data_IF_781907876770
#
_entry.id   IF_781907876770
#
_cell.length_a   1.000
_cell.length_b   1.000
_cell.length_c   1.000
_cell.angle_alpha   90.00
_cell.angle_beta   90.00
_cell.angle_gamma   90.00
#
_symmetry.space_group_name_H-M   'P 1'
#
loop_
_entity.id
_entity.type
_entity.pdbx_description
1 polymer ?
#
# COMPACT_ATOMS: atom_id res chain seq x y z
N UNK A 1 -16.47 46.80 -11.47
CA UNK A 1 -15.81 45.38 -13.21
C UNK A 1 -16.48 44.42 -12.66
N UNK A 2 -17.60 43.42 -13.34
CA UNK A 2 -17.77 42.16 -13.74
C UNK A 2 -16.34 41.38 -14.07
N UNK A 3 -15.43 40.44 -13.33
CA UNK A 3 -14.12 39.64 -13.88
C UNK A 3 -14.85 38.34 -14.18
N UNK A 4 -16.03 38.10 -14.89
CA UNK A 4 -16.30 36.35 -15.56
C UNK A 4 -15.56 36.79 -16.86
N UNK A 5 -14.33 36.21 -16.38
CA UNK A 5 -13.59 36.17 -17.78
C UNK A 5 -13.75 34.49 -18.65
N UNK A 6 -14.51 33.70 -18.60
CA UNK A 6 -14.87 32.42 -18.89
C UNK A 6 -13.65 32.57 -20.18
N UNK A 7 -13.29 33.44 -20.70
CA UNK A 7 -11.84 33.18 -22.28
C UNK A 7 -10.95 32.69 -21.95
N UNK A 8 -10.03 33.23 -20.30
CA UNK A 8 -9.27 32.88 -19.46
C UNK A 8 -9.24 31.31 -18.84
N UNK A 9 -10.17 30.70 -18.33
CA UNK A 9 -10.28 29.87 -18.01
C UNK A 9 -10.56 28.31 -19.15
N UNK A 10 -11.25 29.07 -20.64
CA UNK A 10 -10.85 28.42 -22.03
C UNK A 10 -9.57 28.16 -22.11
N UNK A 11 -9.13 28.94 -22.34
CA UNK A 11 -7.39 29.43 -22.73
C UNK A 11 -6.58 28.44 -21.87
N UNK A 12 -6.83 28.30 -20.51
CA UNK A 12 -6.09 27.74 -19.95
C UNK A 12 -6.33 26.08 -19.94
N UNK A 13 -7.80 25.95 -20.13
CA UNK A 13 -7.81 24.08 -19.99
C UNK A 13 -7.36 24.06 -21.39
N UNK A 14 -7.36 24.67 -22.79
CA UNK A 14 -6.62 23.91 -23.57
C UNK A 14 -5.02 23.92 -23.47
N UNK A 15 -4.75 24.93 -22.93
CA UNK A 15 -3.08 24.32 -22.90
C UNK A 15 -2.77 22.97 -21.98
N UNK A 16 -3.68 22.64 -21.61
CA UNK A 16 -3.47 21.59 -19.65
C UNK A 16 -3.47 20.32 -20.87
N UNK A 17 -4.53 20.18 -21.82
CA UNK A 17 -5.41 18.95 -22.62
C UNK A 17 -3.50 18.27 -23.31
N UNK A 18 -2.88 18.74 -23.63
CA UNK A 18 -1.27 18.37 -24.40
C UNK A 18 -0.41 17.31 -23.33
N UNK A 19 -0.82 18.25 -21.92
CA UNK A 19 -0.28 17.65 -21.04
C UNK A 19 -0.41 16.53 -20.38
N UNK A 20 -1.73 16.54 -20.27
CA UNK A 20 -2.22 15.31 -19.31
C UNK A 20 -2.31 14.35 -20.96
N UNK A 21 -2.30 14.52 -22.03
CA UNK A 21 -2.24 13.16 -23.14
C UNK A 21 -0.79 12.70 -22.63
N UNK A 22 0.01 13.48 -22.55
CA UNK A 22 1.63 13.08 -22.72
C UNK A 22 1.87 12.44 -21.23
N UNK A 23 1.25 12.65 -19.92
CA UNK A 23 1.13 11.84 -19.09
C UNK A 23 0.48 10.51 -18.87
N UNK A 24 -0.28 10.59 -19.60
CA UNK A 24 -1.22 9.22 -20.36
C UNK A 24 -0.57 8.23 -21.14
N UNK A 25 0.28 9.00 -21.81
CA UNK A 25 1.12 8.48 -22.94
C UNK A 25 2.69 7.37 -22.65
N UNK A 26 3.06 8.86 -21.40
CA UNK A 26 4.02 8.16 -20.74
C UNK A 26 3.86 7.24 -19.68
N UNK A 27 3.01 7.35 -19.22
CA UNK A 27 2.50 5.79 -18.40
C UNK A 27 2.93 4.35 -18.91
N UNK A 28 1.97 4.00 -20.34
CA UNK A 28 2.13 3.61 -21.27
C UNK A 28 3.40 3.29 -21.76
N UNK A 29 4.28 4.28 -22.52
CA UNK A 29 5.24 3.80 -22.93
C UNK A 29 6.27 3.72 -21.92
N UNK A 30 6.39 4.25 -20.57
CA UNK A 30 7.54 2.93 -19.40
C UNK A 30 7.21 1.81 -19.20
N UNK A 31 5.32 1.95 -18.98
CA UNK A 31 4.96 -0.21 -18.77
C UNK A 31 6.12 -0.86 -20.08
N UNK A 32 5.29 -0.23 -21.37
CA UNK A 32 6.00 -0.93 -22.57
C UNK A 32 7.56 -1.35 -22.63
N UNK A 33 8.23 -0.31 -22.23
CA UNK A 33 9.72 0.05 -22.38
C UNK A 33 10.55 -0.67 -21.74
N UNK A 34 9.86 -0.55 -19.94
CA UNK A 34 10.44 -0.66 -18.84
C UNK A 34 10.22 -1.65 -17.67
N UNK A 35 8.56 -1.92 -17.96
CA UNK A 35 8.27 -2.99 -16.67
C UNK A 35 7.96 -3.89 -17.87
N UNK A 36 8.81 -5.59 -16.84
CA UNK A 36 7.88 -6.52 -17.45
C UNK A 36 6.71 -6.94 -17.30
N UNK A 37 6.19 -7.93 -18.32
CA UNK A 37 5.14 -7.62 -18.29
C UNK A 37 4.47 -8.90 -17.37
N UNK A 38 5.35 -9.78 -16.33
CA UNK A 38 5.03 -10.37 -15.32
C UNK A 38 6.43 -10.16 -14.27
N UNK A 39 5.98 -10.44 -12.85
CA UNK A 39 7.18 -10.15 -11.92
C UNK A 39 7.84 -11.79 -12.23
N UNK A 40 9.68 -11.30 -12.45
CA UNK A 40 10.45 -12.26 -12.45
C UNK A 40 10.75 -13.15 -11.42
N UNK A 41 10.95 -14.11 -11.28
CA UNK A 41 11.53 -15.71 -10.48
C UNK A 41 13.15 -15.37 -10.93
N UNK A 42 14.23 -15.57 -9.88
CA UNK A 42 15.44 -15.90 -9.81
C UNK A 42 15.13 -16.77 -9.02
N UNK A 43 16.00 -18.07 -9.43
CA UNK A 43 16.08 -19.07 -9.05
C UNK A 43 17.32 -19.41 -7.31
N UNK A 44 17.99 -18.33 -7.25
CA UNK A 44 18.45 -18.43 -6.01
C UNK A 44 18.99 -16.88 -5.98
N UNK A 45 19.72 -16.21 -4.96
CA UNK A 45 20.13 -15.26 -4.43
C UNK A 45 21.05 -14.64 -5.04
N UNK A 46 20.51 -13.17 -5.48
CA UNK A 46 21.94 -12.68 -6.76
C UNK A 46 22.73 -12.11 -5.23
N UNK A 47 23.70 -11.51 -5.91
CA UNK A 47 25.08 -10.95 -5.74
C UNK A 47 24.08 -9.52 -5.32
N UNK A 48 24.93 -8.72 -4.33
CA UNK A 48 24.63 -7.01 -4.03
C UNK A 48 24.94 -6.20 -5.15
N UNK A 49 26.08 -6.65 -5.85
CA UNK A 49 25.70 -5.91 -6.73
C UNK A 49 25.08 -6.20 -8.07
N UNK A 50 25.13 -7.04 -8.63
CA UNK A 50 23.75 -7.34 -9.17
C UNK A 50 22.87 -7.39 -8.87
N UNK A 51 22.24 -7.63 -7.51
CA UNK A 51 20.77 -6.93 -7.08
C UNK A 51 20.88 -5.40 -7.59
N UNK A 52 21.72 -4.63 -6.87
CA UNK A 52 21.81 -3.20 -6.98
C UNK A 52 21.66 -2.56 -8.34
N UNK A 53 21.81 -3.44 -9.56
CA UNK A 53 22.26 -3.01 -10.91
C UNK A 53 20.96 -3.15 -11.94
N UNK A 54 20.47 -4.50 -11.52
CA UNK A 54 19.12 -5.41 -12.32
C UNK A 54 18.34 -4.73 -11.56
N UNK A 55 17.86 -4.84 -10.29
CA UNK A 55 16.58 -4.67 -9.15
C UNK A 55 16.68 -3.16 -8.57
N UNK A 56 17.28 -2.75 -7.92
CA UNK A 56 17.27 -1.47 -7.32
C UNK A 56 17.19 -0.69 -7.86
N UNK A 57 18.73 -0.15 -9.07
CA UNK A 57 18.69 0.68 -9.79
C UNK A 57 17.43 0.93 -10.23
N UNK A 58 17.49 0.35 -11.65
CA UNK A 58 16.14 0.03 -12.28
C UNK A 58 14.62 0.33 -11.82
N UNK A 59 14.47 0.13 -10.27
CA UNK A 59 13.30 -0.14 -9.69
C UNK A 59 12.32 -1.09 -10.14
N UNK A 60 12.66 -2.46 -10.42
CA UNK A 60 11.59 -3.57 -11.06
C UNK A 60 11.57 -4.56 -9.40
N UNK A 61 10.74 -5.39 -9.25
CA UNK A 61 10.22 -6.31 -8.44
C UNK A 61 10.72 -7.73 -9.18
N UNK A 62 10.71 -8.44 -7.96
CA UNK A 62 11.22 -9.69 -8.48
C UNK A 62 10.99 -10.70 -7.44
N UNK A 63 10.90 -11.59 -7.32
CA UNK A 63 10.66 -12.84 -6.42
C UNK A 63 11.70 -13.77 -6.78
N UNK A 64 12.77 -14.24 -5.72
CA UNK A 64 14.05 -14.55 -5.54
C UNK A 64 13.41 -15.84 -4.34
N UNK A 65 13.38 -16.90 -5.33
CA UNK A 65 13.91 -18.65 -4.38
C UNK A 65 14.99 -18.70 -3.89
N UNK A 66 14.98 -19.80 -3.04
CA UNK A 66 16.07 -20.48 -2.03
C UNK A 66 16.97 -19.82 -1.28
N UNK A 67 16.70 -18.25 -1.19
CA UNK A 67 16.65 -17.25 -0.18
C UNK A 67 16.60 -17.70 1.09
N UNK A 68 15.62 -18.26 1.93
CA UNK A 68 15.26 -18.57 2.49
C UNK A 68 15.41 -20.10 3.16
N UNK A 69 15.74 -20.74 2.42
CA UNK A 69 16.40 -22.35 2.40
C UNK A 69 17.20 -22.53 4.21
N UNK A 70 17.78 -21.39 4.58
CA UNK A 70 18.60 -21.98 5.83
C UNK A 70 17.55 -21.31 7.21
N UNK A 71 16.46 -20.51 6.79
CA UNK A 71 15.61 -20.32 7.45
C UNK A 71 14.90 -21.73 8.61
N UNK A 72 15.29 -21.85 9.87
CA UNK A 72 14.90 -22.75 10.47
C UNK A 72 12.72 -22.54 10.88
N UNK A 73 12.33 -21.17 11.05
CA UNK A 73 11.54 -21.11 10.14
C UNK A 73 10.09 -21.85 9.54
N UNK A 74 10.96 -21.75 7.92
CA UNK A 74 10.30 -22.78 6.82
C UNK A 74 9.67 -24.05 7.55
N UNK A 75 10.59 -24.80 8.51
CA UNK A 75 10.69 -26.20 8.71
C UNK A 75 9.91 -26.07 10.41
N UNK A 76 9.46 -24.95 11.05
CA UNK A 76 9.52 -25.06 12.92
C UNK A 76 8.03 -24.57 12.64
N UNK A 77 7.56 -23.10 11.74
CA UNK A 77 6.54 -22.49 11.96
C UNK A 77 5.25 -22.86 11.95
N UNK A 78 4.69 -23.89 12.20
CA UNK A 78 3.10 -24.63 12.34
C UNK A 78 2.25 -23.85 13.75
N UNK A 79 1.10 -23.77 13.28
CA UNK A 79 -0.08 -23.43 14.35
C UNK A 79 0.58 -23.89 15.41
N UNK A 80 0.93 -24.92 15.83
CA UNK A 80 1.19 -25.10 17.03
C UNK A 80 2.41 -24.70 17.35
N UNK A 81 3.68 -25.48 16.82
CA UNK A 81 5.05 -24.46 17.33
C UNK A 81 4.70 -22.63 17.90
N UNK A 82 4.10 -22.15 17.21
CA UNK A 82 3.75 -20.55 17.26
C UNK A 82 3.14 -20.55 18.73
N UNK A 83 1.88 -21.34 18.87
CA UNK A 83 1.03 -21.94 20.26
C UNK A 83 1.88 -22.09 21.21
N UNK A 84 2.75 -22.53 21.24
CA UNK A 84 4.04 -23.50 22.29
C UNK A 84 4.82 -22.24 22.47
N UNK A 85 5.34 -21.63 21.86
CA UNK A 85 6.94 -20.97 21.68
C UNK A 85 6.06 -19.40 21.96
N UNK A 86 5.34 -18.63 21.32
CA UNK A 86 4.98 -17.72 21.59
C UNK A 86 3.31 -17.35 22.34
N UNK A 87 2.34 -18.30 22.33
CA UNK A 87 1.06 -18.40 22.20
C UNK A 87 0.11 -17.55 23.50
N UNK A 88 1.26 -17.32 24.53
CA UNK A 88 0.98 -16.21 25.86
C UNK A 88 1.82 -14.70 26.03
N UNK A 89 2.19 -14.97 24.06
CA UNK A 89 2.15 -12.97 23.90
C UNK A 89 1.30 -12.53 23.96
N UNK A 90 1.13 -11.43 24.34
CA UNK A 90 0.35 -10.57 24.38
C UNK A 90 0.74 -9.14 23.12
N UNK A 91 -0.35 -9.74 22.19
CA UNK A 91 0.22 -8.53 20.87
C UNK A 91 -0.74 -7.68 20.27
N UNK A 92 -0.27 -6.46 19.93
CA UNK A 92 -2.10 -5.98 18.99
C UNK A 92 -2.58 -6.60 17.41
N UNK A 93 -3.64 -6.89 17.43
CA UNK A 93 -4.44 -7.26 16.12
C UNK A 93 -5.15 -5.81 15.95
N UNK A 94 -5.33 -5.92 14.59
CA UNK A 94 -6.21 -5.02 13.60
C UNK A 94 -7.51 -6.33 13.65
N UNK A 95 -8.43 -5.75 13.78
CA UNK A 95 -9.86 -5.82 14.10
C UNK A 95 -10.76 -5.25 13.20
N UNK A 96 -11.04 -5.71 11.94
CA UNK A 96 -12.28 -4.96 11.01
C UNK A 96 -13.52 -5.53 10.45
N UNK A 97 -15.10 -5.70 10.66
CA UNK A 97 -16.08 -6.19 10.10
C UNK A 97 -15.76 -6.83 8.72
N UNK A 98 -14.89 -6.23 7.79
CA UNK A 98 -14.98 -6.68 6.59
C UNK A 98 -13.66 -7.80 5.67
N UNK A 99 -12.26 -7.27 6.80
CA UNK A 99 -11.27 -7.86 6.57
C UNK A 99 -10.48 -6.44 5.80
N UNK A 100 -10.83 -5.72 5.49
CA UNK A 100 -10.18 -4.46 4.93
C UNK A 100 -9.88 -3.14 6.15
N UNK A 101 -8.91 -3.46 6.50
CA UNK A 101 -7.97 -1.92 7.13
C UNK A 101 -7.52 -1.20 6.08
N UNK A 102 -6.77 0.02 6.75
CA UNK A 102 -6.71 1.58 6.28
C UNK A 102 -7.36 1.74 4.99
N UNK A 103 -8.28 1.50 4.58
CA UNK A 103 -9.20 1.93 3.35
C UNK A 103 -10.43 3.00 3.47
N UNK A 104 -11.00 3.04 2.35
CA UNK A 104 -12.30 3.98 2.13
C UNK A 104 -13.47 3.11 2.20
N UNK A 105 -14.12 3.32 3.30
CA UNK A 105 -16.00 3.53 3.73
C UNK A 105 -16.43 4.36 3.78
N UNK A 106 -17.79 4.34 2.05
CA UNK A 106 -17.87 5.35 2.41
C UNK A 106 -18.01 7.33 1.99
N UNK A 107 -17.40 7.95 2.74
CA UNK A 107 -16.82 8.97 3.48
C UNK A 107 -15.67 9.39 3.66
N UNK A 108 -14.81 8.33 4.46
CA UNK A 108 -13.90 8.40 5.63
C UNK A 108 -12.78 7.34 4.96
N UNK A 109 -12.05 7.42 5.79
CA UNK A 109 -10.43 6.13 5.72
C UNK A 109 -10.94 5.94 6.84
N UNK A 110 -11.03 4.32 7.42
CA UNK A 110 -11.15 3.56 8.13
C UNK A 110 -10.21 2.53 8.68
N UNK A 111 -9.52 3.22 9.73
CA UNK A 111 -8.29 2.83 10.20
C UNK A 111 -9.44 1.29 11.10
N UNK A 112 -8.52 -0.32 11.25
CA UNK A 112 -8.45 -0.96 11.76
C UNK A 112 -8.94 -0.94 13.77
N UNK A 113 -9.92 -1.58 13.94
CA UNK A 113 -9.78 -1.16 15.98
C UNK A 113 -8.70 -1.84 16.19
N UNK A 114 -7.71 -1.49 16.82
CA UNK A 114 -6.56 -2.21 17.99
C UNK A 114 -6.75 -3.32 19.08
N UNK A 115 -6.84 -4.33 19.51
CA UNK A 115 -7.06 -5.35 20.23
C UNK A 115 -5.87 -5.97 21.03
N UNK A 116 -5.91 -5.80 22.47
CA UNK A 116 -4.50 -6.99 22.92
C UNK A 116 -4.98 -7.78 23.10
N UNK A 117 -4.62 -9.14 22.58
CA UNK A 117 -4.84 -10.26 22.76
C UNK A 117 -3.52 -11.32 23.10
N UNK A 118 -4.02 -12.60 23.41
CA UNK A 118 -2.95 -13.17 23.26
C UNK A 118 -2.79 -13.94 21.81
N UNK A 119 -1.75 -13.95 21.80
CA UNK A 119 -0.99 -15.46 19.80
C UNK A 119 -1.79 -15.91 20.22
N UNK A 120 -1.96 -17.15 21.34
CA UNK A 120 -2.55 -18.14 21.25
C UNK A 120 -4.61 -17.93 21.15
N UNK A 121 -4.81 -17.08 21.27
CA UNK A 121 -5.91 -16.45 21.08
C UNK A 121 -6.32 -15.89 19.48
N UNK A 122 -5.47 -15.45 19.38
CA UNK A 122 -5.02 -15.24 17.90
C UNK A 122 -5.63 -16.18 16.65
N UNK A 123 -4.88 -17.36 17.37
CA UNK A 123 -4.95 -18.73 16.42
C UNK A 123 -6.14 -19.23 16.57
N UNK A 124 -6.40 -19.17 17.51
CA UNK A 124 -8.26 -19.83 17.65
C UNK A 124 -9.02 -18.87 16.66
N UNK A 125 -8.62 -17.75 17.04
CA UNK A 125 -9.43 -16.99 15.76
C UNK A 125 -9.05 -17.11 14.41
N UNK A 126 -7.85 -17.14 13.62
CA UNK A 126 -7.40 -16.94 12.24
C UNK A 126 -8.02 -18.43 12.11
N UNK A 127 -8.38 -19.62 12.51
CA UNK A 127 -9.42 -20.24 11.92
C UNK A 127 -10.27 -19.39 11.21
N UNK A 128 -10.93 -18.14 11.18
CA UNK A 128 -11.23 -17.09 10.66
C UNK A 128 -10.29 -15.56 10.34
N UNK A 129 -9.51 -15.48 9.52
CA UNK A 129 -8.99 -14.34 9.14
C UNK A 129 -8.55 -12.89 9.49
N UNK A 130 -7.58 -12.00 8.88
CA UNK A 130 -6.70 -11.62 9.61
C UNK A 130 -6.73 -10.24 8.96
N UNK A 131 -5.62 -9.15 9.30
CA UNK A 131 -4.04 -9.07 9.23
C UNK A 131 -3.99 -7.39 9.99
N UNK A 132 -2.88 -7.37 10.63
CA UNK A 132 -2.08 -5.91 11.18
C UNK A 132 -0.70 -5.49 10.80
N UNK A 133 -0.37 -4.25 10.37
CA UNK A 133 0.70 -3.40 10.62
C UNK A 133 0.61 -2.08 11.23
N UNK A 134 1.62 -1.29 12.05
CA UNK A 134 1.54 -0.27 12.47
C UNK A 134 3.53 -0.10 12.17
N UNK A 135 3.75 1.32 11.85
CA UNK A 135 4.77 2.08 11.50
C UNK A 135 4.73 3.47 11.90
N UNK A 136 3.74 4.17 11.61
CA UNK A 136 3.82 5.52 11.97
C UNK A 136 3.60 5.88 13.24
N UNK A 137 3.39 5.04 14.03
CA UNK A 137 3.44 5.68 15.79
C UNK A 137 4.70 5.97 16.28
N UNK A 138 5.57 6.36 15.61
CA UNK A 138 7.16 6.03 16.61
C UNK A 138 7.78 7.55 16.55
N UNK A 139 7.48 8.73 15.52
CA UNK A 139 7.79 10.01 15.52
C UNK A 139 7.05 11.22 15.00
N UNK A 140 6.72 11.78 16.11
CA UNK A 140 5.75 12.68 15.86
C UNK A 140 6.83 14.11 15.82
N UNK A 141 7.89 14.17 16.56
CA UNK A 141 9.33 15.28 16.35
C UNK A 141 9.68 15.91 15.26
N UNK A 142 9.15 14.85 14.31
CA UNK A 142 9.64 15.52 13.02
C UNK A 142 8.43 16.15 11.96
N UNK A 143 7.29 15.72 12.03
CA UNK A 143 6.07 16.65 11.85
C UNK A 143 5.93 17.85 11.70
N UNK A 144 6.82 18.71 12.16
CA UNK A 144 6.27 20.23 12.75
C UNK A 144 7.62 21.31 11.28
N UNK A 145 8.26 20.14 10.50
CA UNK A 145 9.26 20.62 9.15
C UNK A 145 8.87 20.55 8.08
N UNK A 146 7.75 19.86 8.00
CA UNK A 146 6.92 18.97 6.83
C UNK A 146 5.83 20.02 6.18
N UNK A 147 5.42 19.91 5.07
CA UNK A 147 4.17 20.14 4.90
C UNK A 147 3.42 18.41 4.77
N UNK A 148 2.35 18.85 5.89
CA UNK A 148 1.92 17.10 6.63
C UNK A 148 0.64 16.74 5.55
N UNK A 149 0.04 17.27 4.39
CA UNK A 149 -0.38 16.68 3.34
C UNK A 149 0.12 17.69 2.01
N UNK A 150 -0.13 16.89 0.69
CA UNK A 150 0.01 17.82 -0.23
C UNK A 150 -0.79 18.17 -0.81
N UNK A 151 -1.39 19.63 -1.08
CA UNK A 151 -2.61 20.02 -1.55
C UNK A 151 -3.40 19.56 -2.61
N UNK A 152 -2.78 19.82 -3.77
CA UNK A 152 -2.98 18.90 -5.23
C UNK A 152 -2.93 17.62 -5.14
N UNK A 153 -2.38 16.77 -4.54
CA UNK A 153 -2.24 15.17 -4.40
C UNK A 153 -3.73 14.64 -3.63
N UNK A 154 -3.82 15.72 -2.49
CA UNK A 154 -5.19 15.54 -1.74
C UNK A 154 -6.44 15.76 -2.44
N UNK A 155 -6.62 16.66 -3.53
CA UNK A 155 -7.43 16.68 -4.19
C UNK A 155 -7.40 15.66 -5.65
N UNK A 156 -6.15 14.87 -5.96
CA UNK A 156 -6.75 13.76 -7.02
C UNK A 156 -6.84 12.64 -6.17
N UNK A 157 -6.31 12.04 -5.04
CA UNK A 157 -6.61 10.72 -4.25
C UNK A 157 -8.08 11.04 -3.68
N UNK A 158 -8.63 12.58 -3.36
CA UNK A 158 -9.48 12.51 -2.87
C UNK A 158 -8.98 12.50 -0.88
N UNK A 159 -9.94 13.53 -0.05
CA UNK A 159 -9.19 13.62 1.24
C UNK A 159 -10.71 13.30 2.35
N UNK A 160 -10.48 12.06 3.00
CA UNK A 160 -11.30 11.46 3.92
C UNK A 160 -11.12 11.41 5.44
N UNK A 161 -11.99 12.23 6.07
CA UNK A 161 -11.93 12.20 7.58
C UNK A 161 -11.21 10.88 7.68
N UNK A 162 -10.39 10.78 8.57
CA UNK A 162 -10.16 9.45 9.82
C UNK A 162 -10.99 9.00 10.77
N UNK A 163 -11.55 7.70 10.39
CA UNK A 163 -12.23 7.03 11.65
C UNK A 163 -11.58 5.91 12.06
N UNK A 164 -11.78 4.98 12.81
CA UNK A 164 -11.38 3.92 13.74
C UNK A 164 -12.62 3.17 13.54
N UNK A 165 -12.63 2.15 13.13
CA UNK A 165 -13.99 0.69 13.85
C UNK A 165 -14.00 0.76 15.26
N UNK A 166 -14.74 0.44 15.37
CA UNK A 166 -15.22 0.19 16.98
C UNK A 166 -16.10 -1.38 17.36
N UNK A 167 -16.10 -2.10 17.43
CA UNK A 167 -17.20 -3.11 17.84
C UNK A 167 -17.66 -3.19 19.43
N UNK A 168 -18.77 -2.97 19.42
CA UNK A 168 -19.71 -2.72 20.54
C UNK A 168 -20.10 -4.38 21.16
N UNK A 169 -20.79 -4.04 22.47
CA UNK A 169 -20.74 -5.44 23.49
C UNK A 169 -21.67 -6.13 22.71
N UNK A 170 -22.44 -5.74 21.80
CA UNK A 170 -23.95 -6.66 21.28
C UNK A 170 -22.95 -7.41 19.74
N UNK A 171 -21.65 -7.34 19.88
CA UNK A 171 -20.51 -7.76 18.47
C UNK A 171 -20.88 -7.07 16.93
N UNK A 172 -21.85 -6.26 17.32
CA UNK A 172 -22.03 -5.17 16.02
C UNK A 172 -21.04 -3.87 15.89
N UNK A 173 -20.37 -3.73 14.40
CA UNK A 173 -19.33 -2.77 14.46
C UNK A 173 -20.15 -1.43 14.25
N UNK A 174 -19.22 0.23 14.83
CA UNK A 174 -19.39 0.94 14.18
C UNK A 174 -18.26 1.97 13.18
N UNK A 175 -18.50 3.12 13.50
CA UNK A 175 -17.45 3.82 12.82
C UNK A 175 -17.33 4.98 13.05
N UNK A 176 -15.76 5.51 14.59
CA UNK A 176 -16.01 6.49 15.20
C UNK A 176 -14.55 7.73 14.46
N UNK A 177 -15.27 8.89 14.05
CA UNK A 177 -14.52 9.23 13.66
C UNK A 177 -13.07 10.12 14.72
N UNK A 178 -12.52 10.22 14.24
CA UNK A 178 -10.87 10.57 14.65
C UNK A 178 -11.21 12.09 14.93
N UNK A 179 -11.95 12.94 16.03
CA UNK A 179 -11.96 14.18 16.14
C UNK A 179 -10.92 14.87 15.96
N UNK A 180 -10.14 16.31 15.90
CA UNK A 180 -8.92 16.55 15.43
C UNK A 180 -7.59 16.41 14.96
N UNK A 181 -7.76 15.07 13.90
CA UNK A 181 -7.12 14.94 13.17
C UNK A 181 -7.12 15.29 11.65
N UNK A 182 -5.98 15.91 10.78
CA UNK A 182 -6.39 16.20 9.56
C UNK A 182 -6.74 14.84 8.23
N UNK A 183 -7.09 15.24 7.45
CA UNK A 183 -7.98 14.86 6.85
C UNK A 183 -6.88 13.54 5.81
N UNK A 184 -7.05 12.40 5.67
CA UNK A 184 -5.97 11.47 4.66
C UNK A 184 -6.46 11.70 3.42
N UNK A 185 -5.02 12.11 2.53
CA UNK A 185 -5.27 11.51 1.25
C UNK A 185 -5.13 9.90 0.82
N UNK A 186 -6.29 9.57 0.47
CA UNK A 186 -6.45 7.69 -0.30
C UNK A 186 -6.72 7.29 -1.32
N UNK A 187 -6.39 6.42 -1.66
CA UNK A 187 -6.51 5.68 -3.22
C UNK A 187 -8.26 5.10 -2.84
N UNK A 188 -9.28 5.87 -3.03
CA UNK A 188 -10.61 5.12 -3.29
C UNK A 188 -11.00 3.62 -4.23
N UNK A 189 -10.39 3.29 -4.79
CA UNK A 189 -10.56 2.14 -5.64
C UNK A 189 -10.02 1.00 -5.62
N UNK A 190 -10.82 0.10 -5.27
CA UNK A 190 -10.79 -1.04 -5.57
C UNK A 190 -9.90 -2.05 -6.51
N UNK A 191 -8.49 -2.56 -7.16
CA UNK A 191 -7.89 -2.91 -7.98
C UNK A 191 -8.81 -3.90 -8.30
N UNK A 192 -9.45 -5.15 -8.05
CA UNK A 192 -10.06 -6.09 -7.85
C UNK A 192 -11.33 -5.91 -8.80
N UNK A 193 -12.34 -4.85 -8.32
CA UNK A 193 -13.66 -4.87 -8.89
C UNK A 193 -13.45 -3.47 -9.07
N UNK A 194 -12.71 -2.26 -9.64
CA UNK A 194 -12.49 -1.00 -10.29
C UNK A 194 -13.63 -0.62 -10.59
N UNK A 195 -14.33 0.53 -9.72
CA UNK A 195 -15.39 1.53 -10.42
C UNK A 195 -14.92 2.60 -11.68
N UNK A 196 -15.04 1.92 -12.97
CA UNK A 196 -14.47 2.29 -14.14
C UNK A 196 -15.43 3.52 -14.41
N UNK A 197 -16.41 3.62 -14.59
CA UNK A 197 -17.56 4.72 -14.75
C UNK A 197 -16.57 5.79 -13.49
N UNK A 198 -16.62 5.88 -12.49
CA UNK A 198 -16.44 7.32 -11.55
C UNK A 198 -14.44 7.35 -11.53
N UNK A 199 -13.61 6.43 -12.17
CA UNK A 199 -12.57 6.41 -12.33
C UNK A 199 -12.29 5.63 -13.67
N UNK A 200 -12.49 6.66 -14.74
CA UNK A 200 -12.49 6.11 -16.26
C UNK A 200 -11.13 5.32 -16.89
N UNK A 201 -9.95 6.45 -15.92
CA UNK A 201 -8.65 6.26 -16.34
C UNK A 201 -8.07 4.82 -15.94
N UNK A 202 -8.36 4.46 -15.32
CA UNK A 202 -7.80 2.88 -14.56
C UNK A 202 -7.82 2.08 -15.75
N UNK A 203 -8.74 2.09 -16.75
CA UNK A 203 -8.94 1.23 -17.46
C UNK A 203 -7.60 1.18 -18.34
N UNK A 204 -6.55 2.19 -18.10
CA UNK A 204 -5.05 2.04 -18.79
C UNK A 204 -3.71 1.77 -17.88
N UNK A 205 -4.19 1.30 -16.47
CA UNK A 205 -3.62 0.92 -16.17
C UNK A 205 -3.42 -0.45 -15.86
N UNK A 206 -1.76 -1.04 -15.98
CA UNK A 206 -1.63 -2.09 -16.04
C UNK A 206 -1.31 -3.06 -15.15
N UNK A 207 -1.76 -4.09 -13.93
CA UNK A 207 -1.11 -4.59 -12.73
C UNK A 207 -0.91 -5.77 -12.74
N UNK A 208 0.56 -5.93 -12.60
CA UNK A 208 1.47 -6.66 -12.07
C UNK A 208 0.85 -7.63 -11.09
N UNK A 209 0.50 -9.37 -11.33
CA UNK A 209 0.47 -9.92 -10.43
C UNK A 209 1.21 -10.70 -10.23
N UNK A 210 1.24 -11.49 -8.84
CA UNK A 210 2.34 -12.10 -8.46
C UNK A 210 1.59 -12.97 -7.26
N UNK A 211 2.51 -14.21 -6.82
CA UNK A 211 2.13 -15.04 -5.62
C UNK A 211 3.03 -15.35 -5.20
N UNK A 212 3.63 -15.11 -3.95
CA UNK A 212 4.68 -15.23 -2.88
C UNK A 212 4.33 -16.59 -2.37
N UNK A 213 5.11 -17.97 -2.46
CA UNK A 213 4.97 -18.95 -1.81
C UNK A 213 5.65 -18.90 -0.38
N UNK A 214 5.71 -20.23 0.19
CA UNK A 214 6.40 -20.30 1.77
C UNK A 214 7.77 -20.51 1.25
N UNK A 215 9.06 -20.04 1.65
CA UNK A 215 10.55 -19.98 1.38
C UNK A 215 10.98 -18.89 0.21
N UNK A 216 9.66 -18.56 -1.31
CA UNK A 216 10.21 -18.15 -1.60
C UNK A 216 10.23 -16.26 -0.93
N UNK A 217 10.91 -15.36 -1.42
CA UNK A 217 11.44 -13.55 -0.52
C UNK A 217 10.96 -12.54 -2.13
N UNK A 218 9.70 -11.96 -2.04
CA UNK A 218 9.60 -10.76 -2.88
C UNK A 218 10.46 -9.40 -2.50
N UNK A 219 11.35 -9.11 -3.51
CA UNK A 219 11.62 -7.72 -3.36
C UNK A 219 10.81 -6.53 -4.10
N UNK A 220 9.72 -6.08 -3.59
CA UNK A 220 8.66 -5.17 -3.95
C UNK A 220 9.76 -3.85 -3.48
N UNK A 221 9.89 -2.87 -4.83
CA UNK A 221 10.81 -1.72 -4.89
C UNK A 221 9.91 -0.31 -4.53
N UNK A 222 11.17 0.24 -4.06
CA UNK A 222 10.08 1.87 -3.61
C UNK A 222 9.16 2.20 -4.58
N UNK A 223 8.63 3.32 -3.61
CA UNK A 223 6.76 3.65 -4.49
C UNK A 223 5.99 2.69 -5.40
N UNK A 224 5.93 1.65 -5.64
CA UNK A 224 5.21 0.71 -6.01
C UNK A 224 4.21 0.49 -5.57
N UNK A 225 2.47 1.06 -5.76
CA UNK A 225 2.00 0.74 -5.62
C UNK A 225 1.20 -0.65 -5.47
N UNK A 226 0.59 -0.87 -4.21
CA UNK A 226 0.68 -3.01 -3.85
C UNK A 226 -0.86 -3.12 -3.82
N UNK A 227 -1.35 -4.38 -3.63
CA UNK A 227 -2.81 -4.22 -3.06
C UNK A 227 -2.39 -6.25 -2.90
N UNK A 228 -2.51 -6.62 -1.59
CA UNK A 228 -2.64 -7.73 -0.70
C UNK A 228 -3.25 -8.71 -0.47
N UNK A 229 -3.26 -9.71 -1.13
CA UNK A 229 -4.09 -10.93 -0.43
C UNK A 229 -3.59 -12.18 -0.08
N UNK A 230 -3.85 -12.97 0.93
CA UNK A 230 -3.08 -14.02 1.50
C UNK A 230 -3.86 -15.12 1.60
N UNK A 231 -3.79 -16.08 1.91
CA UNK A 231 -4.06 -17.61 2.26
C UNK A 231 -4.09 -17.74 3.44
N UNK A 232 -5.18 -18.10 4.24
CA UNK A 232 -5.92 -18.36 5.46
C UNK A 232 -4.99 -18.64 6.19
N UNK A 233 -4.94 -18.25 7.32
CA UNK A 233 -3.58 -18.96 8.47
C UNK A 233 -1.95 -18.40 8.19
N UNK A 234 -1.86 -18.02 6.77
CA UNK A 234 -0.43 -17.75 5.81
C UNK A 234 0.48 -16.61 7.14
N UNK A 235 1.82 -17.42 7.22
CA UNK A 235 2.54 -16.26 8.31
C UNK A 235 3.76 -15.91 7.28
N UNK A 236 4.06 -14.70 7.17
CA UNK A 236 5.05 -13.93 6.25
C UNK A 236 5.40 -13.16 6.99
N UNK A 237 7.16 -12.73 6.99
CA UNK A 237 7.90 -11.49 7.61
C UNK A 237 8.46 -10.46 6.62
N UNK A 238 8.46 -9.72 6.56
CA UNK A 238 9.01 -8.23 6.03
C UNK A 238 10.46 -7.70 6.06
N UNK A 239 10.85 -7.17 5.41
CA UNK A 239 12.24 -5.86 6.47
C UNK A 239 12.02 -4.39 5.01
N UNK A 240 11.66 -3.77 5.91
CA UNK A 240 11.89 -2.45 5.24
C UNK A 240 13.15 -2.05 5.35
N UNK A 241 13.69 -1.39 4.26
CA UNK A 241 14.73 -0.47 4.11
C UNK A 241 14.28 1.00 3.38
N UNK A 242 14.99 2.05 4.17
CA UNK A 242 14.53 3.29 3.61
C UNK A 242 15.23 3.24 2.27
N UNK A 243 13.87 4.41 1.43
CA UNK A 243 14.26 4.10 0.33
C UNK A 243 15.79 5.06 0.19
N UNK A 244 16.73 5.26 -1.63
CA UNK A 244 17.57 6.41 -1.54
C UNK A 244 16.64 7.53 -1.95
N UNK A 245 16.58 8.32 -1.33
CA UNK A 245 15.85 9.68 -2.17
C UNK A 245 16.53 10.39 -3.16
N UNK A 246 17.01 9.64 -4.54
CA UNK A 246 17.55 10.14 -5.59
C UNK A 246 16.78 10.66 -6.86
N UNK A 247 17.41 10.84 -7.68
CA UNK A 247 16.58 11.36 -9.34
C UNK A 247 15.33 10.51 -9.02
N UNK A 248 15.35 9.37 -8.94
CA UNK A 248 14.08 8.94 -9.13
C UNK A 248 12.71 8.96 -8.54
N UNK A 249 13.01 9.63 -7.07
CA UNK A 249 12.05 10.03 -5.96
C UNK A 249 11.45 11.57 -6.41
N UNK A 250 12.49 12.55 -7.14
CA UNK A 250 12.75 13.69 -7.75
C UNK A 250 11.54 13.81 -8.95
N UNK A 251 11.55 12.61 -9.76
CA UNK A 251 10.69 12.87 -10.92
C UNK A 251 9.54 12.10 -10.58
N UNK A 252 9.22 11.13 -9.32
CA UNK A 252 8.46 10.88 -8.95
C UNK A 252 7.00 12.23 -8.38
N UNK A 253 7.99 12.51 -7.34
CA UNK A 253 7.47 14.05 -6.96
C UNK A 253 7.06 15.21 -8.19
N UNK A 254 7.85 14.93 -8.82
CA UNK A 254 7.16 16.40 -10.31
C UNK A 254 5.82 15.25 -10.90
N UNK A 255 5.84 14.03 -11.11
CA UNK A 255 4.44 13.33 -12.09
C UNK A 255 3.33 13.80 -11.46
N UNK A 256 4.01 13.33 -9.60
CA UNK A 256 2.69 13.70 -8.85
C UNK A 256 2.37 15.14 -8.89
N UNK A 257 3.09 15.67 -8.54
CA UNK A 257 2.60 17.33 -9.50
C UNK A 257 2.03 17.69 -10.42
N UNK A 258 2.12 17.04 -11.44
CA UNK A 258 1.40 17.47 -12.48
C UNK A 258 0.28 16.64 -12.72
N UNK A 259 -0.82 16.04 -11.86
CA UNK A 259 -1.98 15.34 -12.20
C UNK A 259 -2.95 16.12 -11.83
#
# INVERSE_FOLDING_TARGET
MNINDDSFITEHRNKMDPVKKRLTEFSLEAHDLYLNRSVPYLDEPPDSLQFHRDWIGPNKPCIIRNALGHWPALTRWTPQYLREKVGSKVISVAVTPTGFADAVDGDRFVMPEERRMTFSSVLDIIEGKKQSSNLLDELPELTDDLERHVPWMSAALGVYQPAVYHQRDDGEFEVLDQRDCEKVPWIPLDPLDPDLDRYPQYRQARPLHCSVKAGEMLYLPSLWFHHVQQSHGCVAVNFWYDMEYDIKYNYYQLLESLL
#
